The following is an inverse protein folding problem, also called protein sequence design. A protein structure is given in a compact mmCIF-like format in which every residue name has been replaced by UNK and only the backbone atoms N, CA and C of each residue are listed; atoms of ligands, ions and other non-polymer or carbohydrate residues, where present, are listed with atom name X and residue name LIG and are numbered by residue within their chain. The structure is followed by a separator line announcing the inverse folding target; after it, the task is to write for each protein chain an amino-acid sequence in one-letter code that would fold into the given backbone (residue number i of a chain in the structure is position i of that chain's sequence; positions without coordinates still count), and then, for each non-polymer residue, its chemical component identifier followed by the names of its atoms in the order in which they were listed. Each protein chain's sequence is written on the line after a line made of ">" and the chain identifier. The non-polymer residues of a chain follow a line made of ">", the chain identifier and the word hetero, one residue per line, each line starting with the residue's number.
data_IF_519431708619
#
_entry.id   IF_519431708619
#
_cell.length_a   1.000
_cell.length_b   1.000
_cell.length_c   1.000
_cell.angle_alpha   90.00
_cell.angle_beta   90.00
_cell.angle_gamma   90.00
#
_symmetry.space_group_name_H-M   'P 1'
#
loop_
_entity.id
_entity.type
_entity.pdbx_description
1 polymer ?
#
# COMPACT_ATOMS: atom_id res chain seq x y z
N UNK A 1 -25.69 -10.74 -32.48
CA UNK A 1 -24.41 -10.72 -31.54
C UNK A 1 -24.39 -10.17 -30.34
N UNK A 2 -24.45 -11.00 -29.33
CA UNK A 2 -24.45 -10.83 -28.02
C UNK A 2 -23.51 -10.21 -27.22
N UNK A 3 -23.12 -9.50 -27.24
CA UNK A 3 -21.82 -8.54 -26.10
C UNK A 3 -21.70 -9.76 -24.60
N UNK A 4 -20.89 -10.47 -24.83
CA UNK A 4 -20.50 -11.68 -23.77
C UNK A 4 -19.59 -10.51 -22.81
N UNK A 5 -20.21 -9.64 -21.96
CA UNK A 5 -20.16 -8.91 -20.60
C UNK A 5 -19.15 -10.24 -20.19
N UNK A 6 -17.92 -9.64 -20.24
CA UNK A 6 -16.65 -10.92 -19.49
C UNK A 6 -16.53 -10.16 -17.96
N UNK A 7 -17.71 -11.00 -17.72
CA UNK A 7 -17.90 -11.44 -16.30
C UNK A 7 -16.47 -12.07 -15.83
N UNK A 8 -15.84 -10.57 -15.17
CA UNK A 8 -14.70 -10.95 -14.31
C UNK A 8 -14.80 -12.18 -13.21
N UNK A 9 -14.53 -12.68 -12.84
CA UNK A 9 -14.26 -13.93 -11.89
C UNK A 9 -14.55 -12.87 -10.42
N UNK A 10 -15.78 -13.05 -10.08
CA UNK A 10 -16.41 -12.48 -8.64
C UNK A 10 -14.92 -12.64 -7.24
N UNK A 11 -14.03 -11.87 -7.26
CA UNK A 11 -13.14 -11.28 -5.84
C UNK A 11 -13.67 -11.98 -4.69
N UNK A 12 -13.16 -13.41 -4.21
CA UNK A 12 -13.65 -13.96 -3.17
C UNK A 12 -13.33 -13.55 -1.63
N UNK A 13 -14.20 -13.59 -0.86
CA UNK A 13 -13.64 -13.08 0.47
C UNK A 13 -12.20 -13.66 0.74
N UNK A 14 -12.14 -14.57 0.73
CA UNK A 14 -10.44 -15.73 0.82
C UNK A 14 -9.22 -14.89 -0.24
N UNK A 15 -9.53 -14.98 -1.05
CA UNK A 15 -8.72 -13.76 -2.44
C UNK A 15 -8.03 -12.85 -1.59
N UNK A 16 -9.51 -11.91 -1.38
CA UNK A 16 -9.24 -10.74 -0.42
C UNK A 16 -8.17 -10.70 0.88
N UNK A 17 -8.80 -11.57 1.68
CA UNK A 17 -7.87 -11.79 2.89
C UNK A 17 -6.01 -11.99 2.52
N UNK A 18 -5.97 -12.95 1.55
CA UNK A 18 -4.68 -13.52 0.86
C UNK A 18 -4.05 -11.91 0.54
N UNK A 19 -4.51 -11.26 -0.50
CA UNK A 19 -4.29 -10.07 -0.86
C UNK A 19 -3.68 -9.32 0.72
N UNK A 20 -4.43 -9.21 1.37
CA UNK A 20 -4.18 -8.21 2.33
C UNK A 20 -2.71 -8.59 3.47
N UNK A 21 -3.22 -9.94 3.56
CA UNK A 21 -1.81 -10.61 4.30
C UNK A 21 -0.47 -10.24 3.26
N UNK A 22 -0.50 -10.19 2.03
CA UNK A 22 0.40 -10.60 1.06
C UNK A 22 1.14 -9.02 1.51
N UNK A 23 0.15 -7.72 1.09
CA UNK A 23 0.52 -6.21 1.85
C UNK A 23 1.44 -6.25 3.12
N UNK A 24 1.00 -6.89 4.19
CA UNK A 24 1.20 -6.28 5.08
C UNK A 24 2.63 -7.37 5.42
N UNK A 25 2.46 -8.69 5.11
CA UNK A 25 3.96 -9.35 5.30
C UNK A 25 4.99 -8.22 4.13
N UNK A 26 4.45 -8.20 2.72
CA UNK A 26 5.66 -7.25 2.19
C UNK A 26 6.06 -5.77 2.67
N UNK A 27 4.92 -5.62 3.59
CA UNK A 27 5.68 -3.98 4.38
C UNK A 27 6.40 -4.27 5.55
N UNK A 28 5.97 -5.36 6.33
CA UNK A 28 7.24 -5.77 7.23
C UNK A 28 8.43 -6.39 6.61
N UNK A 29 8.90 -6.40 5.43
CA UNK A 29 10.48 -6.71 4.82
C UNK A 29 11.06 -5.20 4.61
N UNK A 30 10.22 -3.72 4.66
CA UNK A 30 10.80 -2.20 4.66
C UNK A 30 11.14 -2.47 5.72
N UNK A 31 12.88 -1.73 5.80
CA UNK A 31 13.85 -1.28 6.65
C UNK A 31 12.96 -0.06 7.54
N UNK A 32 13.10 0.68 8.62
CA UNK A 32 12.16 1.63 9.04
C UNK A 32 12.38 2.88 8.65
N UNK A 33 13.79 2.80 7.63
CA UNK A 33 13.29 4.19 6.66
C UNK A 33 13.64 3.30 4.82
N UNK A 34 12.52 3.97 3.68
CA UNK A 34 13.17 3.44 2.40
C UNK A 34 14.13 4.42 2.02
N UNK A 35 14.85 3.25 1.40
CA UNK A 35 16.47 3.37 1.05
C UNK A 35 16.34 4.08 -0.22
N UNK A 36 15.50 4.04 -1.28
CA UNK A 36 15.38 4.66 -2.65
C UNK A 36 14.15 5.29 -2.76
N UNK A 37 13.66 5.94 -3.81
CA UNK A 37 12.57 6.69 -4.08
C UNK A 37 11.68 5.58 -4.54
N UNK A 38 12.26 4.31 -5.29
CA UNK A 38 11.42 2.96 -5.72
C UNK A 38 10.61 2.32 -4.45
N UNK A 39 11.50 2.48 -3.22
CA UNK A 39 11.38 1.83 -1.72
C UNK A 39 10.57 2.72 -1.48
N UNK A 40 10.20 3.80 -1.23
CA UNK A 40 9.35 4.78 -0.99
C UNK A 40 8.05 4.58 -1.66
N UNK A 41 8.08 4.43 -2.76
CA UNK A 41 6.67 4.08 -3.86
C UNK A 41 5.77 3.18 -3.91
N UNK A 42 6.68 2.02 -3.71
CA UNK A 42 6.41 0.47 -3.11
C UNK A 42 5.92 0.61 -1.57
N UNK A 43 6.19 1.26 -0.60
CA UNK A 43 5.56 1.71 0.53
C UNK A 43 3.90 2.16 0.38
N UNK A 44 4.19 2.74 -0.62
CA UNK A 44 3.45 3.87 -0.46
C UNK A 44 1.92 2.95 -1.03
N UNK A 45 2.18 2.16 -1.93
CA UNK A 45 1.26 1.16 -2.84
C UNK A 45 0.39 0.40 -1.74
N UNK A 46 1.54 -0.24 -1.19
CA UNK A 46 1.09 -1.12 -0.36
C UNK A 46 0.30 -1.03 0.84
N UNK A 47 0.83 0.25 1.46
CA UNK A 47 -0.20 0.86 2.73
C UNK A 47 -1.32 1.33 1.99
N UNK A 48 -1.48 1.84 0.69
CA UNK A 48 -2.62 2.25 0.44
C UNK A 48 -3.59 1.12 -0.04
N UNK A 49 -3.06 0.22 -0.92
CA UNK A 49 -3.40 -1.32 -1.29
C UNK A 49 -4.61 -1.80 0.08
N UNK A 50 -3.64 -2.19 0.69
CA UNK A 50 -3.60 -3.02 1.96
C UNK A 50 -4.76 -2.24 2.44
N UNK A 51 -5.27 -0.72 2.97
CA UNK A 51 -6.19 -0.08 3.83
C UNK A 51 -7.23 -0.26 2.72
N UNK A 52 -7.34 0.12 0.94
CA UNK A 52 -8.63 -0.01 0.76
C UNK A 52 -9.46 -1.89 0.98
N UNK A 53 -8.59 -2.60 0.27
CA UNK A 53 -8.68 -4.12 0.73
C UNK A 53 -9.13 -4.32 1.72
N UNK A 54 -8.89 -4.08 2.79
CA UNK A 54 -9.41 -4.08 4.42
C UNK A 54 -10.17 -3.32 4.43
N UNK A 55 -10.76 -2.20 3.97
CA UNK A 55 -11.90 -1.17 4.16
C UNK A 55 -13.26 -2.53 3.33
N UNK A 56 -12.89 -2.88 2.36
CA UNK A 56 -14.00 -3.51 1.56
C UNK A 56 -13.80 -5.07 2.06
N UNK A 57 -12.87 -5.86 3.13
CA UNK A 57 -13.22 -6.87 3.48
C UNK A 57 -14.22 -6.53 4.67
N UNK A 58 -14.28 -5.51 5.34
CA UNK A 58 -14.94 -5.11 6.61
C UNK A 58 -16.50 -5.02 5.93
N UNK A 59 -16.58 -4.40 5.14
CA UNK A 59 -17.64 -4.57 4.26
C UNK A 59 -18.35 -5.74 3.55
N UNK A 60 -17.65 -6.63 3.30
CA UNK A 60 -18.12 -7.87 3.13
C UNK A 60 -18.44 -8.86 3.84
N UNK A 61 -17.60 -8.58 4.68
CA UNK A 61 -17.96 -9.56 6.52
C UNK A 61 -18.91 -9.24 7.02
N UNK A 62 -19.42 -8.00 6.85
CA UNK A 62 -20.76 -7.64 8.13
C UNK A 62 -20.29 -7.18 9.26
N UNK A 63 -18.81 -7.00 9.19
CA UNK A 63 -18.26 -6.16 10.60
C UNK A 63 -18.47 -4.75 9.96
N UNK A 64 -19.30 -4.19 11.10
CA UNK A 64 -19.19 -2.11 10.83
C UNK A 64 -17.69 -2.05 11.03
N UNK A 65 -16.88 -0.94 10.21
CA UNK A 65 -16.26 -0.78 10.06
C UNK A 65 -15.99 0.22 11.21
N UNK A 66 -15.19 -0.32 12.35
CA UNK A 66 -14.23 0.31 13.48
C UNK A 66 -13.26 1.76 13.12
N UNK A 67 -13.64 2.75 13.07
CA UNK A 67 -13.19 3.90 12.89
C UNK A 67 -12.19 4.09 13.44
N UNK A 68 -11.84 2.99 14.86
CA UNK A 68 -11.03 3.76 15.66
C UNK A 68 -9.52 2.89 14.95
N UNK A 69 -9.34 2.13 14.28
CA UNK A 69 -8.71 1.59 13.34
C UNK A 69 -8.24 1.91 11.95
N UNK A 70 -8.90 3.09 11.55
CA UNK A 70 -8.50 4.26 10.97
C UNK A 70 -7.65 5.25 11.51
N UNK A 71 -6.68 4.91 11.97
CA UNK A 71 -5.33 5.53 12.61
C UNK A 71 -4.99 5.96 10.94
N UNK A 72 -5.47 7.00 10.95
CA UNK A 72 -4.71 8.17 10.25
C UNK A 72 -3.76 8.40 11.37
N UNK A 73 -2.47 7.57 11.24
CA UNK A 73 -1.30 8.78 11.18
C UNK A 73 -1.50 9.27 10.16
N UNK A 74 -1.72 10.69 10.47
CA UNK A 74 -1.51 12.22 9.85
C UNK A 74 -0.39 11.56 8.48
N UNK A 75 -0.26 11.08 7.81
CA UNK A 75 0.52 11.30 6.32
C UNK A 75 0.76 12.92 6.33
N UNK A 76 1.91 13.33 7.36
CA UNK A 76 1.97 14.74 6.92
C UNK A 76 3.26 14.09 5.86
N UNK A 77 2.53 14.49 4.58
CA UNK A 77 3.10 14.31 3.01
C UNK A 77 4.88 15.01 2.73
N UNK A 78 4.75 16.13 4.37
CA UNK A 78 5.49 17.19 4.39
C UNK A 78 6.91 17.43 5.29
N UNK A 79 7.40 16.19 5.25
CA UNK A 79 8.55 16.34 5.57
C UNK A 79 9.76 14.55 5.44
N UNK A 80 9.20 14.22 4.53
CA UNK A 80 10.78 13.49 3.80
C UNK A 80 10.86 14.25 2.14
N UNK A 81 11.72 15.30 2.49
CA UNK A 81 12.44 15.95 1.33
C UNK A 81 13.44 15.32 0.93
N UNK A 82 13.50 14.98 -0.53
CA UNK A 82 14.42 14.65 -1.21
C UNK A 82 15.68 15.06 -1.30
N UNK A 83 16.23 15.54 0.30
CA UNK A 83 17.20 16.24 0.34
C UNK A 83 18.49 15.07 0.03
N UNK A 84 18.68 14.47 -0.29
CA UNK A 84 19.75 12.72 -0.18
C UNK A 84 20.20 12.99 -1.81
N UNK A 85 19.97 13.13 -2.82
CA UNK A 85 20.08 13.12 -4.56
C UNK A 85 21.36 14.42 -4.58
N UNK A 86 22.68 14.63 -3.39
CA UNK A 86 23.48 15.64 -4.10
C UNK A 86 24.32 14.51 -4.23
N UNK A 87 24.08 13.73 -5.41
CA UNK A 87 25.80 12.97 -6.13
C UNK A 87 26.71 14.03 -5.72
N UNK A 88 27.46 14.13 -5.09
CA UNK A 88 28.46 15.44 -5.06
C UNK A 88 29.64 14.07 -5.73
N UNK A 89 29.82 14.59 -6.81
CA UNK A 89 30.82 13.96 -7.56
C UNK A 89 31.67 14.51 -7.42
N UNK A 90 33.17 15.06 -6.31
CA UNK A 90 34.22 15.60 -6.10
C UNK A 90 35.12 14.16 -6.65
N UNK A 91 35.39 14.97 -8.24
CA UNK A 91 36.57 14.36 -8.36
C UNK A 91 37.80 14.29 -7.62
N UNK A 92 38.68 13.31 -7.25
CA UNK A 92 40.05 13.73 -6.44
C UNK A 92 41.23 14.56 -7.12
N UNK A 93 41.73 15.45 -6.48
CA UNK A 93 43.03 16.09 -6.83
C UNK A 93 44.38 15.58 -6.35
#
# INVERSE_FOLDING_TARGET
>A
MSDKIRELPAVTLSELEADVAYFDARLSLFRERPESSYQLAQVKAYRTLGSLLSSRLATLGGGEPDASEAGLGRIEVEEILCNGLDGSSAKPG
#
